data_IF_740931153207
#
_entry.id   IF_740931153207
#
_cell.length_a   1.000
_cell.length_b   1.000
_cell.length_c   1.000
_cell.angle_alpha   90.00
_cell.angle_beta   90.00
_cell.angle_gamma   90.00
#
_symmetry.space_group_name_H-M   'P 1'
#
loop_
_entity.id
_entity.type
_entity.pdbx_description
1 polymer ?
#
# COMPACT_ATOMS: atom_id res chain seq x y z
N UNK A 1 -9.89 34.36 -15.35
CA UNK A 1 -10.69 33.41 -15.44
C UNK A 1 -9.44 32.46 -16.17
N UNK A 2 -9.08 33.34 -17.21
CA UNK A 2 -8.19 32.46 -17.95
C UNK A 2 -6.32 32.33 -17.36
N UNK A 3 -5.92 33.00 -16.11
CA UNK A 3 -5.12 33.00 -15.53
C UNK A 3 -4.97 31.98 -14.23
N UNK A 4 -5.77 31.20 -14.01
CA UNK A 4 -5.62 30.04 -12.54
C UNK A 4 -5.98 28.85 -13.21
N UNK A 5 -6.71 28.53 -14.36
CA UNK A 5 -6.16 26.79 -15.48
C UNK A 5 -4.82 26.59 -15.78
N UNK A 6 -4.14 27.58 -15.95
CA UNK A 6 -2.39 27.33 -16.67
C UNK A 6 -2.27 27.11 -15.13
N UNK A 7 -1.97 26.89 -13.80
CA UNK A 7 -2.15 26.44 -12.91
C UNK A 7 -2.59 25.11 -12.02
N UNK A 8 -3.58 24.30 -13.12
CA UNK A 8 -3.80 23.12 -12.88
C UNK A 8 -2.66 21.88 -12.98
N UNK A 9 -2.98 20.90 -12.48
CA UNK A 9 -1.87 19.91 -12.99
C UNK A 9 -2.21 19.45 -13.69
N UNK A 10 -1.17 19.26 -15.00
CA UNK A 10 -1.49 18.81 -16.49
C UNK A 10 -2.33 17.31 -16.53
N UNK A 11 -2.27 16.51 -15.23
CA UNK A 11 -3.21 15.22 -15.64
C UNK A 11 -4.90 15.48 -15.48
N UNK A 12 -5.11 16.51 -14.58
CA UNK A 12 -6.43 16.93 -14.34
C UNK A 12 -7.06 17.90 -15.78
N UNK A 13 -6.42 18.61 -16.53
CA UNK A 13 -6.55 18.95 -17.57
C UNK A 13 -6.71 17.53 -18.96
N UNK A 14 -5.81 17.36 -18.95
CA UNK A 14 -5.94 15.59 -19.64
C UNK A 14 -7.16 14.99 -19.15
N UNK A 15 -7.32 14.54 -18.37
CA UNK A 15 -8.66 13.87 -17.64
C UNK A 15 -9.94 14.81 -18.27
N UNK A 16 -9.93 15.85 -17.65
CA UNK A 16 -11.21 17.13 -18.34
C UNK A 16 -11.72 16.85 -19.81
N UNK A 17 -10.98 16.92 -20.50
CA UNK A 17 -10.72 16.84 -22.14
C UNK A 17 -11.30 15.40 -22.39
N UNK A 18 -10.42 14.40 -21.71
CA UNK A 18 -11.55 13.40 -22.27
C UNK A 18 -12.53 12.81 -21.89
N UNK A 19 -12.78 13.40 -20.22
CA UNK A 19 -13.89 13.17 -19.72
C UNK A 19 -15.41 13.95 -20.72
N UNK A 20 -15.25 15.06 -21.13
CA UNK A 20 -15.68 15.72 -22.62
C UNK A 20 -15.88 15.04 -23.33
N UNK A 21 -14.53 14.37 -23.85
CA UNK A 21 -15.39 13.91 -25.23
C UNK A 21 -15.77 12.30 -25.11
N UNK A 22 -15.60 11.68 -23.91
CA UNK A 22 -16.29 10.43 -23.86
C UNK A 22 -17.20 10.42 -23.17
N UNK A 23 -18.69 10.70 -23.10
CA UNK A 23 -19.63 10.59 -22.56
C UNK A 23 -19.53 8.86 -21.40
N UNK A 24 -19.28 7.85 -21.94
CA UNK A 24 -19.07 6.77 -21.48
C UNK A 24 -18.28 6.90 -20.41
N UNK A 25 -17.35 7.27 -20.12
CA UNK A 25 -16.41 7.98 -18.53
C UNK A 25 -17.70 8.06 -17.55
N UNK A 26 -18.30 8.85 -17.80
CA UNK A 26 -19.05 8.92 -16.86
C UNK A 26 -19.62 8.16 -15.77
N UNK A 27 -20.39 7.02 -16.56
CA UNK A 27 -21.08 5.56 -15.70
C UNK A 27 -19.97 5.16 -14.66
N UNK A 28 -18.63 4.42 -15.69
CA UNK A 28 -17.59 4.07 -14.64
C UNK A 28 -16.98 4.83 -13.69
N UNK A 29 -17.11 6.24 -13.39
CA UNK A 29 -16.55 7.08 -12.49
C UNK A 29 -18.04 7.21 -11.53
N UNK A 30 -19.18 7.13 -11.58
CA UNK A 30 -20.20 7.06 -10.85
C UNK A 30 -20.06 5.86 -9.63
N UNK A 31 -19.97 4.63 -10.76
CA UNK A 31 -19.78 3.34 -9.72
C UNK A 31 -18.44 3.22 -8.75
N UNK A 32 -17.13 3.68 -9.53
CA UNK A 32 -16.08 3.55 -8.60
C UNK A 32 -16.47 4.53 -6.88
N UNK A 33 -17.27 5.76 -7.49
CA UNK A 33 -17.25 6.73 -6.13
C UNK A 33 -18.43 5.92 -5.52
N UNK A 34 -19.34 5.06 -6.07
CA UNK A 34 -20.20 4.10 -4.95
C UNK A 34 -19.53 3.22 -4.61
N UNK A 35 -18.45 2.17 -5.50
CA UNK A 35 -17.31 1.23 -4.45
C UNK A 35 -16.55 1.87 -3.62
N UNK A 36 -16.38 2.90 -3.88
CA UNK A 36 -15.01 3.59 -2.55
C UNK A 36 -15.77 3.67 -1.55
N UNK A 37 -17.06 3.92 -1.15
CA UNK A 37 -17.92 4.43 -0.55
C UNK A 37 -18.50 3.10 0.38
N UNK A 38 -18.59 2.28 -0.05
CA UNK A 38 -18.44 0.59 0.64
C UNK A 38 -16.97 0.08 1.15
N UNK A 39 -15.83 0.70 0.11
CA UNK A 39 -14.48 0.19 0.46
C UNK A 39 -13.93 1.12 1.88
N UNK A 40 -14.06 2.36 1.98
CA UNK A 40 -14.11 3.32 3.22
C UNK A 40 -14.84 2.77 4.41
N UNK A 41 -15.75 2.73 4.29
CA UNK A 41 -16.28 1.94 5.22
C UNK A 41 -15.76 0.76 6.13
N UNK A 42 -15.31 -0.27 5.09
CA UNK A 42 -14.82 -1.58 5.10
C UNK A 42 -13.94 -1.68 5.84
N UNK A 43 -12.65 -0.78 5.04
CA UNK A 43 -11.28 -0.43 5.34
C UNK A 43 -11.30 0.37 6.96
N UNK A 44 -12.06 0.92 6.82
CA UNK A 44 -12.22 2.19 8.05
C UNK A 44 -12.61 0.99 9.54
N UNK A 45 -13.24 0.27 9.55
CA UNK A 45 -14.21 -0.49 10.75
C UNK A 45 -13.06 -1.39 11.02
N UNK A 46 -12.85 -2.45 9.37
CA UNK A 46 -11.89 -3.51 9.52
C UNK A 46 -10.62 -2.99 10.45
N UNK A 47 -9.85 -2.65 9.70
CA UNK A 47 -8.56 -2.24 10.11
C UNK A 47 -8.76 -0.92 11.76
N UNK A 48 -9.85 -0.32 11.65
CA UNK A 48 -9.74 0.20 13.21
C UNK A 48 -10.22 -1.14 14.48
N UNK A 49 -10.61 -1.66 13.91
CA UNK A 49 -11.20 -2.85 14.97
C UNK A 49 -9.22 -3.59 15.22
N UNK A 50 -8.78 -3.54 14.15
CA UNK A 50 -7.04 -4.84 14.50
C UNK A 50 -7.03 -4.18 15.54
N UNK A 51 -6.34 -2.13 15.18
CA UNK A 51 -5.85 -1.70 16.18
C UNK A 51 -5.95 -1.69 17.56
N UNK A 52 -7.25 -1.65 17.95
CA UNK A 52 -8.27 -1.84 19.09
C UNK A 52 -7.25 -2.91 19.28
N UNK A 53 -7.92 -4.19 18.71
CA UNK A 53 -7.77 -5.40 19.51
C UNK A 53 -5.63 -5.83 19.73
N UNK A 54 -5.05 -5.12 18.92
CA UNK A 54 -3.52 -5.11 19.14
C UNK A 54 -3.29 -3.99 20.28
N UNK A 55 -3.70 -2.84 20.40
CA UNK A 55 -3.38 -2.07 22.03
C UNK A 55 -3.88 -2.56 23.18
N UNK A 56 -5.52 -3.23 23.24
CA UNK A 56 -5.77 -3.91 24.08
C UNK A 56 -4.81 -5.18 24.81
N UNK A 57 -4.38 -5.81 23.76
CA UNK A 57 -3.53 -7.14 23.82
C UNK A 57 -1.85 -7.42 24.26
N UNK A 58 -1.42 -6.82 25.15
CA UNK A 58 -0.62 -6.87 25.75
C UNK A 58 0.59 -7.67 25.40
N UNK A 59 -0.08 -9.37 25.21
CA UNK A 59 0.59 -10.65 24.94
C UNK A 59 0.56 -9.92 23.10
N UNK A 60 -0.22 -9.18 21.73
CA UNK A 60 0.20 -9.49 20.76
C UNK A 60 1.03 -7.82 20.56
N UNK A 61 1.51 -7.48 21.57
CA UNK A 61 2.56 -6.22 21.46
C UNK A 61 4.03 -6.77 21.21
N UNK A 62 3.99 -7.57 20.41
CA UNK A 62 5.52 -8.23 19.71
C UNK A 62 6.01 -7.20 18.85
N UNK A 63 7.45 -7.34 18.15
CA UNK A 63 7.86 -6.32 17.38
C UNK A 63 7.16 -6.33 15.87
N UNK A 64 6.65 -8.10 15.64
CA UNK A 64 6.08 -7.80 14.31
C UNK A 64 4.46 -7.28 14.00
N UNK A 65 3.68 -7.50 15.75
CA UNK A 65 2.47 -6.27 15.74
C UNK A 65 2.43 -4.89 15.42
N UNK A 66 3.46 -4.30 15.32
CA UNK A 66 4.26 -2.97 15.15
C UNK A 66 3.97 -2.90 13.98
N UNK A 67 4.49 -3.57 12.86
CA UNK A 67 4.39 -3.36 11.50
C UNK A 67 3.04 -3.42 11.30
N UNK A 68 2.18 -4.81 11.87
CA UNK A 68 1.18 -5.19 11.35
C UNK A 68 0.19 -3.85 11.91
N UNK A 69 0.35 -3.41 13.25
CA UNK A 69 -0.45 -2.10 13.50
C UNK A 69 -0.22 -0.58 12.46
N UNK A 70 1.37 -0.66 12.18
CA UNK A 70 1.80 0.33 11.17
C UNK A 70 0.86 0.10 9.83
N UNK A 71 0.68 -1.34 8.76
CA UNK A 71 0.10 -1.27 8.01
C UNK A 71 -1.77 -0.97 8.13
N UNK A 72 -2.38 -1.70 9.41
CA UNK A 72 -3.61 -1.35 9.31
C UNK A 72 -3.72 0.18 9.55
N UNK A 73 -3.20 1.00 10.36
CA UNK A 73 -3.03 2.25 10.34
C UNK A 73 -2.71 2.84 8.44
N UNK A 74 -2.08 2.63 7.82
CA UNK A 74 -2.05 3.03 5.91
C UNK A 74 -3.30 2.77 5.94
N UNK A 75 -3.68 1.63 5.81
CA UNK A 75 -5.76 1.34 5.61
C UNK A 75 -6.44 1.92 6.06
N UNK A 76 -6.44 2.21 7.25
CA UNK A 76 -7.29 3.03 8.20
C UNK A 76 -7.23 4.67 6.96
N UNK A 77 -6.10 5.05 6.99
CA UNK A 77 -5.77 6.22 6.25
C UNK A 77 -6.52 6.40 5.01
N UNK A 78 -6.10 4.84 4.20
CA UNK A 78 -6.88 5.03 2.65
C UNK A 78 -8.62 4.92 3.18
N UNK A 79 -9.00 4.47 4.11
CA UNK A 79 -10.68 4.56 4.08
C UNK A 79 -11.17 5.54 4.63
N UNK A 80 -10.33 6.27 5.76
CA UNK A 80 -10.91 7.65 6.29
C UNK A 80 -10.44 8.73 5.84
N UNK A 81 -9.39 8.87 4.61
CA UNK A 81 -8.82 10.38 3.91
C UNK A 81 -8.76 10.08 2.45
N UNK A 82 -8.20 8.93 1.83
CA UNK A 82 -7.96 9.06 0.39
C UNK A 82 -9.61 8.46 -0.61
N UNK A 83 -9.97 7.01 0.07
CA UNK A 83 -11.69 7.07 -0.74
C UNK A 83 -12.37 8.24 -0.51
N UNK A 84 -12.80 8.97 0.21
CA UNK A 84 -13.55 10.08 0.51
C UNK A 84 -13.17 11.11 -0.76
N UNK A 85 -11.54 11.79 -0.68
CA UNK A 85 -11.17 13.03 -1.27
C UNK A 85 -11.12 12.32 -2.83
N UNK A 86 -10.88 11.16 -3.14
CA UNK A 86 -11.29 10.51 -4.15
C UNK A 86 -12.40 10.73 -4.91
N UNK A 87 -13.72 10.34 -4.11
CA UNK A 87 -14.99 10.44 -4.34
C UNK A 87 -15.11 12.12 -4.50
N UNK A 88 -15.08 12.47 -3.64
CA UNK A 88 -15.19 14.30 -3.70
C UNK A 88 -14.37 14.72 -5.31
N UNK A 89 -12.91 14.48 -5.53
CA UNK A 89 -12.31 14.71 -7.12
C UNK A 89 -13.30 14.26 -7.93
N UNK A 90 -13.83 12.88 -8.22
CA UNK A 90 -14.34 12.43 -9.09
C UNK A 90 -15.94 12.73 -9.22
N UNK A 91 -16.24 13.45 -8.19
CA UNK A 91 -17.84 14.14 -8.21
C UNK A 91 -17.48 15.70 -8.77
N UNK A 92 -16.22 16.24 -8.59
CA UNK A 92 -15.86 17.57 -9.42
C UNK A 92 -15.79 17.17 -10.44
N UNK A 93 -15.22 16.42 -11.17
CA UNK A 93 -14.75 15.64 -12.50
C UNK A 93 -16.12 15.63 -13.13
N UNK A 94 -17.78 15.06 -12.44
CA UNK A 94 -18.73 14.91 -13.07
C UNK A 94 -19.26 16.37 -13.60
N UNK A 95 -19.19 17.43 -12.25
CA UNK A 95 -19.81 18.40 -12.33
C UNK A 95 -19.42 19.69 -13.27
N UNK A 96 -18.15 18.96 -13.85
CA UNK A 96 -17.78 20.13 -14.77
C UNK A 96 -17.14 21.35 -13.76
N UNK A 97 -16.37 20.94 -12.89
CA UNK A 97 -16.37 21.86 -11.56
C UNK A 97 -14.58 22.07 -11.50
N UNK A 98 -14.26 22.95 -12.71
CA UNK A 98 -12.79 22.85 -12.94
C UNK A 98 -11.48 23.13 -11.74
N UNK A 99 -12.16 24.52 -11.01
CA UNK A 99 -11.38 25.21 -10.01
C UNK A 99 -11.47 24.49 -9.43
N UNK A 100 -12.48 23.00 -8.67
CA UNK A 100 -12.09 22.96 -7.12
C UNK A 100 -11.50 21.28 -8.03
N UNK A 101 -11.54 20.90 -8.85
CA UNK A 101 -10.48 19.56 -9.03
C UNK A 101 -8.50 20.34 -9.24
N UNK A 102 -8.59 21.15 -9.54
CA UNK A 102 -7.04 21.78 -9.87
C UNK A 102 -6.73 21.88 -8.16
N UNK A 103 -7.87 22.28 -7.01
CA UNK A 103 -7.49 22.21 -5.91
C UNK A 103 -7.41 21.28 -5.35
N UNK A 104 -8.01 20.28 -5.97
CA UNK A 104 -8.12 18.76 -4.67
C UNK A 104 -7.36 17.60 -5.83
N UNK A 105 -6.64 18.02 -6.76
CA UNK A 105 -5.59 16.89 -7.49
C UNK A 105 -4.90 16.77 -6.52
N UNK A 106 -3.94 17.71 -6.11
CA UNK A 106 -2.75 17.89 -5.34
C UNK A 106 -2.49 16.89 -4.09
N UNK A 107 -3.69 17.46 -2.97
CA UNK A 107 -4.11 16.52 -1.92
C UNK A 107 -4.08 15.30 -2.42
N UNK A 108 -4.89 14.79 -3.32
CA UNK A 108 -5.44 13.41 -3.98
C UNK A 108 -3.97 12.66 -4.23
N UNK A 109 -3.25 13.32 -5.21
CA UNK A 109 -2.10 12.90 -5.19
C UNK A 109 -1.03 12.72 -3.81
N UNK A 110 -0.70 13.44 -3.12
CA UNK A 110 -0.36 13.26 -1.94
C UNK A 110 -0.65 12.39 -1.01
N UNK A 111 -1.75 12.17 -0.55
CA UNK A 111 -2.19 10.99 0.25
C UNK A 111 -2.05 9.57 -0.64
N UNK A 112 -2.38 9.46 -2.24
CA UNK A 112 -2.33 8.71 -2.90
C UNK A 112 -0.91 7.79 -2.39
N UNK A 113 0.28 8.45 -3.26
CA UNK A 113 1.75 8.52 -2.61
C UNK A 113 2.05 7.91 -1.25
N UNK A 114 1.78 8.62 -0.29
CA UNK A 114 1.70 8.50 1.26
C UNK A 114 1.35 6.97 2.00
N UNK A 115 0.42 6.92 1.27
CA UNK A 115 -0.73 5.59 1.59
C UNK A 115 -0.10 4.22 0.44
N UNK A 116 -0.35 4.47 -0.67
CA UNK A 116 0.35 3.47 -1.31
C UNK A 116 1.77 2.82 -1.32
N UNK A 117 3.31 4.02 -1.33
CA UNK A 117 4.04 3.93 -0.97
C UNK A 117 4.63 3.12 0.33
N UNK A 118 3.73 3.64 1.81
CA UNK A 118 3.23 3.63 3.03
C UNK A 118 3.04 1.85 3.08
N UNK A 119 2.07 1.48 2.58
CA UNK A 119 1.89 -0.31 2.61
C UNK A 119 2.25 -0.65 1.92
N UNK A 120 2.96 -0.55 0.76
CA UNK A 120 4.03 -1.21 0.20
C UNK A 120 5.69 -1.58 1.10
N UNK A 121 5.84 -0.28 1.82
CA UNK A 121 7.08 -0.72 2.36
C UNK A 121 6.60 -1.58 3.80
N UNK A 122 5.42 -0.92 4.70
CA UNK A 122 5.36 -2.25 5.60
C UNK A 122 5.09 -3.73 5.05
N UNK A 123 4.35 -3.65 4.17
CA UNK A 123 4.21 -5.25 3.39
C UNK A 123 5.75 -5.76 2.99
N UNK A 124 6.92 -5.20 2.61
CA UNK A 124 8.61 -5.53 2.36
C UNK A 124 8.54 -5.67 4.14
N UNK A 125 8.75 -4.94 4.87
CA UNK A 125 9.00 -5.19 6.26
C UNK A 125 9.31 -6.50 6.83
N UNK A 126 6.98 -6.47 6.82
CA UNK A 126 6.71 -7.88 7.47
C UNK A 126 6.93 -9.11 6.67
N UNK A 127 7.56 -8.80 5.37
CA UNK A 127 8.02 -10.40 4.79
C UNK A 127 9.28 -10.56 5.04
N UNK A 128 10.18 -9.69 5.79
CA UNK A 128 11.93 -9.73 6.08
C UNK A 128 11.42 -10.16 7.42
N UNK A 129 10.47 -9.27 8.05
CA UNK A 129 10.35 -10.12 9.31
C UNK A 129 9.74 -11.66 9.54
N UNK A 130 8.64 -11.84 8.92
CA UNK A 130 8.65 -13.33 8.61
C UNK A 130 9.78 -14.13 8.73
N UNK A 131 10.97 -13.85 7.74
CA UNK A 131 12.31 -14.51 7.47
C UNK A 131 12.76 -14.68 8.67
N UNK A 132 13.22 -13.65 8.90
CA UNK A 132 14.02 -13.65 10.49
C UNK A 132 13.15 -14.17 11.42
N UNK A 133 11.96 -14.24 11.51
CA UNK A 133 11.34 -15.14 12.77
C UNK A 133 11.37 -16.42 12.17
N UNK A 134 11.78 -17.03 11.25
CA UNK A 134 11.70 -18.46 10.94
C UNK A 134 13.02 -19.03 10.91
N UNK A 135 14.45 -18.01 10.73
CA UNK A 135 15.47 -18.25 10.65
C UNK A 135 15.89 -18.45 11.88
N UNK A 136 15.76 -17.16 12.53
CA UNK A 136 16.58 -16.90 13.85
C UNK A 136 16.07 -17.69 15.08
N UNK A 137 15.24 -18.64 14.87
CA UNK A 137 14.06 -18.82 16.02
C UNK A 137 14.36 -18.09 17.52
N UNK A 138 15.11 -19.12 18.31
CA UNK A 138 15.29 -18.26 19.62
C UNK A 138 16.09 -16.92 19.87
N UNK A 139 17.17 -16.28 18.68
CA UNK A 139 17.57 -15.38 18.45
C UNK A 139 17.05 -14.71 18.36
N UNK A 140 15.61 -14.68 17.71
CA UNK A 140 14.59 -13.54 16.90
C UNK A 140 14.52 -12.43 17.88
N UNK A 141 14.58 -12.55 19.05
CA UNK A 141 14.11 -11.79 20.18
C UNK A 141 15.16 -10.93 20.76
N UNK A 142 16.28 -10.81 20.47
CA UNK A 142 17.26 -10.55 20.58
C UNK A 142 17.94 -9.50 19.55
N UNK A 143 17.60 -10.43 18.61
CA UNK A 143 18.10 -9.48 17.15
C UNK A 143 17.43 -8.04 16.71
N UNK A 144 15.40 -8.80 16.67
CA UNK A 144 14.54 -8.05 15.80
C UNK A 144 13.70 -7.32 17.55
N UNK A 145 14.36 -6.41 17.85
CA UNK A 145 13.74 -5.40 18.80
C UNK A 145 12.75 -4.27 18.93
N UNK A 146 11.68 -3.93 19.63
CA UNK A 146 10.64 -3.34 19.47
C UNK A 146 11.35 -1.50 19.25
N UNK A 147 12.49 -1.49 19.60
CA UNK A 147 13.31 -0.40 19.45
C UNK A 147 13.75 -0.38 17.91
N UNK A 148 14.07 -1.20 17.53
CA UNK A 148 14.23 -1.35 15.44
C UNK A 148 13.25 -1.37 15.04
N UNK A 149 12.55 -1.85 15.61
CA UNK A 149 11.43 -1.73 14.19
C UNK A 149 10.32 -0.58 14.41
N UNK A 150 10.41 -0.19 15.88
CA UNK A 150 9.84 1.50 15.65
C UNK A 150 10.85 2.33 14.87
N UNK A 151 11.80 2.18 14.95
CA UNK A 151 13.38 3.25 13.93
C UNK A 151 12.85 2.77 12.76
N UNK A 152 12.64 1.52 11.98
CA UNK A 152 11.97 1.48 10.76
C UNK A 152 10.64 2.06 10.56
N UNK A 153 10.37 1.66 11.11
CA UNK A 153 8.70 2.27 11.06
C UNK A 153 8.90 4.34 11.11
N UNK A 154 9.45 4.43 11.31
CA UNK A 154 9.78 5.35 11.06
C UNK A 154 10.27 6.00 10.21
N UNK A 155 11.25 5.69 9.79
CA UNK A 155 12.09 6.04 8.72
C UNK A 155 11.75 5.88 7.16
N UNK A 156 10.79 4.54 7.82
CA UNK A 156 9.11 4.07 6.22
C UNK A 156 8.93 5.44 6.29
N UNK A 157 7.68 5.81 6.93
CA UNK A 157 6.83 7.07 6.92
C UNK A 157 7.88 8.03 6.33
N UNK A 158 8.99 9.03 7.18
CA UNK A 158 9.29 10.14 6.48
C UNK A 158 10.17 9.88 5.27
N UNK A 159 10.10 8.47 5.04
CA UNK A 159 10.76 8.04 3.52
C UNK A 159 9.49 8.27 2.08
N UNK A 160 8.49 8.14 3.25
CA UNK A 160 7.24 7.97 2.12
C UNK A 160 6.59 9.70 2.04
N UNK A 161 6.56 10.32 3.00
CA UNK A 161 6.52 11.74 3.44
C UNK A 161 7.10 12.22 2.48
N UNK A 162 8.33 12.30 2.36
CA UNK A 162 9.48 12.84 1.51
C UNK A 162 9.23 12.75 0.21
N UNK A 163 8.89 11.59 0.33
CA UNK A 163 8.38 11.02 -1.23
C UNK A 163 7.16 11.55 -1.81
N UNK A 164 5.84 12.01 -0.79
CA UNK A 164 4.86 12.51 -1.10
C UNK A 164 5.40 14.45 -1.44
N UNK A 165 5.81 14.48 -0.87
CA UNK A 165 6.70 16.09 -1.10
C UNK A 165 7.05 16.73 -2.30
N UNK A 166 7.80 15.59 -2.69
CA UNK A 166 8.70 15.82 -4.16
C UNK A 166 7.81 15.20 -5.18
N UNK A 167 6.51 14.93 -5.04
CA UNK A 167 5.59 14.62 -6.43
C UNK A 167 4.51 15.94 -6.33
N UNK A 168 4.94 17.12 -5.36
CA UNK A 168 4.43 18.21 -5.41
C UNK A 168 4.60 19.74 -6.31
N UNK A 169 6.19 19.82 -6.70
CA UNK A 169 6.59 20.40 -7.93
C UNK A 169 6.13 19.50 -9.21
N UNK A 170 5.67 20.68 -10.57
CA UNK A 170 5.19 19.84 -11.78
C UNK A 170 6.90 19.82 -12.80
N UNK A 171 7.83 20.67 -12.50
CA UNK A 171 9.08 20.21 -12.89
C UNK A 171 9.51 18.99 -13.01
N UNK A 172 9.11 18.53 -11.58
CA UNK A 172 9.92 17.00 -11.17
C UNK A 172 9.36 16.30 -11.38
N UNK A 173 7.80 16.43 -12.35
CA UNK A 173 7.09 14.88 -12.33
C UNK A 173 8.11 13.92 -12.63
N UNK A 174 8.26 14.12 -14.14
CA UNK A 174 8.64 12.95 -15.13
C UNK A 174 9.83 12.40 -14.02
N UNK A 175 10.62 12.99 -13.57
CA UNK A 175 11.58 11.99 -12.85
C UNK A 175 11.37 11.32 -11.56
N UNK A 176 10.28 12.24 -10.73
CA UNK A 176 9.76 11.24 -9.69
C UNK A 176 9.07 10.05 -9.99
N UNK A 177 8.27 10.66 -11.32
CA UNK A 177 7.40 9.32 -11.31
C UNK A 177 8.31 8.38 -11.80
N UNK A 178 9.32 8.39 -12.65
CA UNK A 178 10.06 7.33 -12.64
C UNK A 178 11.20 6.51 -12.07
N UNK A 179 11.10 7.72 -10.94
CA UNK A 179 11.90 6.86 -9.47
C UNK A 179 10.85 6.47 -8.78
N UNK A 180 9.82 6.58 -9.01
CA UNK A 180 8.85 6.06 -8.21
C UNK A 180 8.27 4.37 -8.54
N UNK A 181 9.00 4.43 -10.03
CA UNK A 181 7.77 3.13 -10.76
C UNK A 181 9.20 2.46 -10.34
N UNK A 182 10.72 2.55 -10.44
CA UNK A 182 11.39 2.06 -10.14
C UNK A 182 11.99 1.48 -8.61
N UNK A 183 11.56 2.34 -7.87
CA UNK A 183 11.33 1.98 -6.26
C UNK A 183 10.03 1.10 -5.89
N UNK A 184 9.36 0.94 -6.29
CA UNK A 184 8.20 0.02 -6.58
C UNK A 184 8.90 -1.18 -7.28
N UNK A 185 9.43 -1.39 -8.16
CA UNK A 185 9.68 -2.74 -8.96
C UNK A 185 11.03 -3.15 -7.87
N UNK A 186 11.26 -2.44 -7.46
CA UNK A 186 12.59 -3.09 -6.33
C UNK A 186 12.08 -3.22 -5.02
N UNK A 187 11.08 -2.79 -4.62
CA UNK A 187 9.99 -3.39 -3.48
C UNK A 187 9.34 -4.05 -3.34
N UNK A 188 8.61 -4.48 -4.82
CA UNK A 188 8.01 -5.77 -5.16
C UNK A 188 9.23 -6.96 -5.11
N UNK A 189 9.96 -6.69 -5.85
CA UNK A 189 11.06 -7.44 -5.99
C UNK A 189 11.86 -8.57 -4.84
N UNK A 190 12.18 -7.40 -4.03
CA UNK A 190 12.44 -7.16 -2.39
C UNK A 190 11.63 -8.39 -1.53
N UNK A 191 10.44 -7.62 -1.66
CA UNK A 191 9.71 -8.68 -1.16
C UNK A 191 8.79 -10.06 -1.38
N UNK A 192 8.79 -10.39 -2.91
CA UNK A 192 8.84 -11.43 -3.51
C UNK A 192 9.80 -12.65 -3.18
N UNK A 193 11.37 -12.11 -2.92
CA UNK A 193 12.36 -13.00 -2.61
C UNK A 193 12.44 -13.31 -1.08
N UNK A 194 11.69 -12.79 -0.28
CA UNK A 194 11.47 -12.55 1.41
C UNK A 194 10.85 -13.76 1.14
N UNK A 195 9.20 -13.47 0.27
CA UNK A 195 8.73 -14.53 0.64
C UNK A 195 8.66 -15.96 0.44
N UNK A 196 9.76 -16.09 -1.32
CA UNK A 196 10.12 -17.04 -1.28
C UNK A 196 11.03 -17.86 -0.32
N UNK A 197 11.93 -16.98 0.28
CA UNK A 197 12.73 -17.55 1.30
C UNK A 197 11.87 -17.52 2.34
N UNK A 198 10.60 -17.20 2.68
CA UNK A 198 9.93 -17.40 3.86
C UNK A 198 9.70 -19.08 3.54
N UNK A 199 9.12 -19.14 2.56
CA UNK A 199 8.05 -20.38 2.26
C UNK A 199 9.21 -21.57 2.25
N UNK A 200 10.56 -21.86 1.57
CA UNK A 200 11.66 -22.55 1.59
C UNK A 200 11.94 -22.96 3.10
N UNK A 201 11.96 -21.92 3.88
CA UNK A 201 12.81 -21.47 4.82
C UNK A 201 11.30 -22.87 5.98
N UNK A 202 10.18 -22.64 6.07
CA UNK A 202 9.17 -23.40 6.29
C UNK A 202 9.15 -24.61 5.77
N UNK A 203 9.21 -25.36 4.68
CA UNK A 203 9.15 -26.39 3.87
C UNK A 203 10.49 -26.79 4.29
N UNK A 204 11.57 -26.94 4.60
CA UNK A 204 12.80 -27.26 5.07
C UNK A 204 12.81 -27.33 6.80
N UNK A 205 11.97 -26.47 7.40
CA UNK A 205 12.18 -26.69 8.71
C UNK A 205 10.46 -27.84 8.61
N UNK A 206 9.73 -27.99 8.00
CA UNK A 206 8.45 -29.12 7.90
C UNK A 206 9.55 -30.37 7.80
N UNK A 207 10.06 -30.73 6.59
CA UNK A 207 10.61 -31.82 6.30
C UNK A 207 11.68 -32.35 7.27
N UNK A 208 12.25 -31.32 8.11
CA UNK A 208 13.13 -31.53 9.19
C UNK A 208 12.66 -32.29 10.38
N UNK A 209 11.49 -31.51 10.70
CA UNK A 209 10.61 -32.06 11.78
C UNK A 209 9.76 -33.26 11.94
N UNK A 210 9.69 -34.02 10.60
CA UNK A 210 9.04 -34.92 10.30
C UNK A 210 10.04 -36.11 9.91
N UNK A 211 11.76 -35.80 9.94
CA UNK A 211 12.28 -36.91 9.72
C UNK A 211 12.87 -37.08 10.89
N UNK A 212 12.81 -36.24 12.42
CA UNK A 212 12.99 -36.38 13.19
C UNK A 212 12.24 -36.97 14.15
N UNK A 213 12.12 -37.97 15.13
CA UNK A 213 11.04 -38.00 16.11
C UNK A 213 10.13 -37.20 16.76
N UNK A 214 9.04 -37.09 17.37
CA UNK A 214 8.47 -35.93 17.40
C UNK A 214 9.37 -35.80 19.07
N UNK A 215 9.86 -34.61 19.18
CA UNK A 215 10.76 -34.14 20.32
C UNK A 215 10.04 -33.61 21.18
N UNK A 216 8.99 -33.77 22.56
CA UNK A 216 7.97 -32.97 23.08
C UNK A 216 8.56 -32.04 23.44
N UNK A 217 9.99 -31.88 23.69
CA UNK A 217 10.51 -30.29 24.28
C UNK A 217 11.05 -29.58 22.53
N UNK A 218 10.88 -29.50 21.56
CA UNK A 218 10.77 -28.75 20.89
C UNK A 218 9.80 -27.68 20.55
N UNK A 219 9.98 -26.60 21.30
CA UNK A 219 8.73 -25.56 21.58
C UNK A 219 7.36 -25.49 20.16
N UNK A 220 6.43 -25.17 20.94
CA UNK A 220 5.23 -24.91 20.17
C UNK A 220 4.86 -24.39 18.96
N UNK A 221 6.02 -24.21 17.46
CA UNK A 221 6.15 -23.59 16.66
C UNK A 221 4.63 -23.60 15.74
N UNK A 222 3.64 -23.76 15.97
CA UNK A 222 2.46 -23.75 15.23
C UNK A 222 2.38 -23.51 13.68
N UNK A 223 3.41 -24.63 12.62
CA UNK A 223 3.38 -24.79 11.57
C UNK A 223 1.98 -24.11 10.75
N UNK A 224 1.01 -24.54 10.87
CA UNK A 224 0.06 -24.87 10.23
C UNK A 224 -0.65 -23.11 10.28
N UNK A 225 -0.82 -22.95 11.42
CA UNK A 225 -0.68 -21.02 11.57
C UNK A 225 0.39 -20.09 10.97
N UNK A 226 1.24 -20.39 10.83
CA UNK A 226 2.12 -19.87 10.26
C UNK A 226 2.46 -19.88 8.82
N UNK A 227 1.79 -20.98 7.89
CA UNK A 227 1.76 -21.46 6.69
C UNK A 227 0.30 -20.59 6.46
N UNK A 228 -1.04 -20.18 7.05
CA UNK A 228 -1.93 -19.73 6.85
C UNK A 228 -1.08 -18.27 6.62
N UNK A 229 -0.57 -17.69 8.02
CA UNK A 229 -0.04 -16.53 7.72
C UNK A 229 0.48 -15.78 6.81
N UNK A 230 1.39 -16.78 6.03
CA UNK A 230 2.26 -16.76 4.85
C UNK A 230 1.40 -16.65 3.93
N UNK A 231 0.41 -17.51 3.10
CA UNK A 231 -0.48 -17.27 2.41
C UNK A 231 -1.20 -16.13 2.40
N UNK A 232 -1.75 -15.32 3.53
CA UNK A 232 -3.02 -14.26 3.76
C UNK A 232 -1.62 -13.15 3.25
N UNK A 233 -0.59 -12.78 3.93
CA UNK A 233 0.46 -12.40 3.02
C UNK A 233 0.35 -11.83 2.04
N UNK A 234 0.71 -12.75 1.36
CA UNK A 234 0.93 -13.31 -0.53
C UNK A 234 -0.47 -12.93 -0.98
N UNK A 235 -1.59 -12.81 -0.63
CA UNK A 235 -2.80 -12.18 -0.98
C UNK A 235 -2.94 -11.35 -0.78
N UNK A 236 -2.36 -10.39 0.04
CA UNK A 236 -2.09 -8.71 0.77
C UNK A 236 -1.35 -8.34 -0.42
N UNK A 237 0.02 -8.71 -1.00
CA UNK A 237 1.18 -8.25 -1.69
C UNK A 237 0.39 -8.10 -3.58
N UNK A 238 -0.38 -9.18 -4.06
CA UNK A 238 -0.90 -9.62 -5.11
C UNK A 238 -2.22 -8.43 -5.41
N UNK A 239 -2.95 -8.49 -4.45
CA UNK A 239 -3.89 -6.87 -4.11
C UNK A 239 -3.47 -5.91 -4.24
N UNK A 240 -1.98 -5.75 -3.69
CA UNK A 240 -1.87 -4.39 -3.63
C UNK A 240 -0.86 -3.60 -4.86
N UNK A 241 -0.40 -4.81 -5.55
CA UNK A 241 0.52 -5.02 -6.59
C UNK A 241 -0.21 -4.83 -8.32
N UNK A 242 -1.58 -5.63 -7.79
CA UNK A 242 -2.52 -5.58 -8.79
C UNK A 242 -2.77 -4.26 -8.92
N UNK A 243 -3.45 -3.75 -7.70
CA UNK A 243 -4.32 -1.90 -7.95
C UNK A 243 -3.28 -0.75 -8.69
N UNK A 244 -1.41 -1.09 -8.59
CA UNK A 244 -0.79 -0.23 -8.72
C UNK A 244 -0.55 -0.15 -10.40
N UNK A 245 0.04 -1.52 -10.72
CA UNK A 245 -0.76 -1.47 -11.91
C UNK A 245 -1.28 -1.30 -13.25
N UNK A 246 -2.82 -1.53 -12.25
CA UNK A 246 -3.93 -1.05 -12.88
C UNK A 246 -4.22 0.71 -13.02
N UNK A 247 -3.40 1.80 -12.14
CA UNK A 247 -3.12 2.79 -12.43
C UNK A 247 -2.17 3.32 -12.88
N UNK A 248 -1.25 2.84 -13.46
CA UNK A 248 -0.15 2.96 -13.95
C UNK A 248 -0.02 2.90 -15.56
N UNK A 249 -1.00 2.12 -15.92
CA UNK A 249 -1.23 1.41 -17.13
C UNK A 249 -2.35 2.49 -17.70
N UNK A 250 -3.17 3.07 -17.37
CA UNK A 250 -3.95 4.27 -17.22
C UNK A 250 -3.27 5.39 -17.29
N UNK A 251 -2.28 6.10 -16.80
CA UNK A 251 -0.99 7.06 -16.88
C UNK A 251 0.00 6.82 -17.91
N UNK A 252 -0.16 5.81 -18.74
CA UNK A 252 0.85 5.98 -19.75
C UNK A 252 0.42 6.13 -20.95
N UNK A 253 1.17 7.36 -21.41
CA UNK A 253 1.16 8.13 -22.30
C UNK A 253 0.79 7.71 -23.76
N UNK A 254 0.62 5.74 -23.91
CA UNK A 254 -0.01 5.35 -25.19
C UNK A 254 -1.14 5.29 -25.66
N UNK A 255 -2.14 5.63 -24.60
CA UNK A 255 -3.80 5.72 -24.32
C UNK A 255 -3.88 7.31 -24.26
N UNK A 256 -3.04 7.96 -24.72
CA UNK A 256 -3.17 9.53 -25.02
C UNK A 256 -3.17 10.05 -26.47
N UNK A 257 -2.20 8.64 -27.40
CA UNK A 257 -2.19 9.40 -28.74
C UNK A 257 -2.90 8.30 -29.75
N UNK A 258 -3.83 8.09 -29.66
CA UNK A 258 -4.95 7.63 -30.73
C UNK A 258 -6.50 8.51 -30.95
N UNK A 259 -6.22 10.18 -31.81
CA UNK A 259 -7.25 10.16 -32.07
C UNK A 259 -7.48 9.80 -33.42
N UNK A 260 -8.68 8.79 -34.06
CA UNK A 260 -8.90 8.24 -34.78
C UNK A 260 -9.75 9.02 -35.56
#
# INVERSE_FOLDING_TARGET
>A
MSGMVENCPKISQLFFENLSDNHFLKAPITINISLNAVLALTATLGNGMIIVAILRSQNLQTPSYLLITSLAFTDLLIGLVFHPLLSILNSYYLQGKVHEVCRMTKPVIFFGVLVGYGSMLMVTCISIDRYLALTLRHRYNVIVTKKRVCLSIVFAWSSVFLLAILNMPEELFDIVFVAESFILLVLFSITCVFYIKSFRALHLYTVQVQAQQPNPLAGNFDIVKYKKTLKTMLVVLVQRYSKYLCTNVEKSPSSITSPS
#
